data_IF_317305287181
#
_entry.id   IF_317305287181
#
_cell.length_a   1.000
_cell.length_b   1.000
_cell.length_c   1.000
_cell.angle_alpha   90.00
_cell.angle_beta   90.00
_cell.angle_gamma   90.00
#
_symmetry.space_group_name_H-M   'P 1'
#
loop_
_entity.id
_entity.type
_entity.pdbx_description
1 polymer ?
#
# COMPACT_ATOMS: atom_id res chain seq x y z
N UNK A 1 -16.50 -31.54 6.84
CA UNK A 1 -15.30 -32.21 5.99
C UNK A 1 -14.56 -31.43 5.46
N UNK A 2 -13.05 -31.89 5.95
CA UNK A 2 -12.01 -30.93 5.84
C UNK A 2 -11.59 -30.98 4.42
N UNK A 3 -11.49 -29.88 3.82
CA UNK A 3 -11.42 -29.52 2.40
C UNK A 3 -9.48 -30.54 2.38
N UNK A 4 -9.34 -30.32 0.87
CA UNK A 4 -8.41 -31.16 0.44
C UNK A 4 -7.41 -30.33 -0.18
N UNK A 5 -6.10 -30.25 0.66
CA UNK A 5 -4.83 -29.32 0.65
C UNK A 5 -4.20 -29.52 -0.65
N UNK A 6 -3.83 -28.62 -1.38
CA UNK A 6 -3.15 -28.15 -2.70
C UNK A 6 -2.06 -28.62 -2.51
N UNK A 7 -1.12 -29.43 -3.66
CA UNK A 7 0.78 -29.44 -3.52
C UNK A 7 1.41 -28.69 -2.94
N UNK A 8 1.37 -27.25 -3.57
CA UNK A 8 1.70 -26.23 -2.99
C UNK A 8 1.65 -26.05 -1.65
N UNK A 9 0.84 -26.14 -0.96
CA UNK A 9 0.10 -25.93 0.17
C UNK A 9 0.83 -27.12 1.19
N UNK A 10 0.79 -28.25 0.92
CA UNK A 10 1.53 -29.30 1.41
C UNK A 10 2.96 -29.17 1.36
N UNK A 11 3.93 -28.52 0.45
CA UNK A 11 5.00 -28.28 0.21
C UNK A 11 5.58 -27.37 1.42
N UNK A 12 4.57 -26.02 1.34
CA UNK A 12 4.93 -25.31 2.17
C UNK A 12 4.90 -25.63 3.29
N UNK A 13 4.28 -26.49 4.16
CA UNK A 13 4.13 -27.23 5.46
C UNK A 13 5.39 -27.72 5.62
N UNK A 14 5.73 -28.67 4.79
CA UNK A 14 6.98 -29.08 4.90
C UNK A 14 7.96 -28.50 5.00
N UNK A 15 8.12 -27.37 4.19
CA UNK A 15 8.83 -26.23 4.37
C UNK A 15 9.15 -25.94 5.68
N UNK A 16 8.27 -25.74 6.70
CA UNK A 16 8.67 -25.39 7.78
C UNK A 16 9.53 -26.19 8.89
N UNK A 17 9.36 -27.73 8.39
CA UNK A 17 10.15 -28.81 8.96
C UNK A 17 11.58 -28.93 8.49
N UNK A 18 11.57 -29.65 7.02
CA UNK A 18 12.22 -29.70 6.26
C UNK A 18 13.20 -28.78 5.20
N UNK A 19 14.15 -28.95 4.95
CA UNK A 19 15.23 -28.12 3.90
C UNK A 19 14.45 -28.42 2.13
N UNK A 20 14.12 -27.32 1.60
CA UNK A 20 13.70 -26.98 0.41
C UNK A 20 13.90 -28.26 -0.76
N UNK A 21 15.27 -28.20 -0.96
CA UNK A 21 15.93 -29.67 -1.47
C UNK A 21 15.64 -31.12 -1.07
N UNK A 22 15.21 -31.47 -0.29
CA UNK A 22 14.98 -32.85 0.29
C UNK A 22 13.66 -33.14 0.04
N UNK A 23 12.27 -31.99 -0.20
CA UNK A 23 11.21 -32.19 -1.22
C UNK A 23 11.05 -32.57 -2.44
N UNK A 24 11.13 -33.90 -2.77
CA UNK A 24 10.87 -34.27 -3.98
C UNK A 24 9.29 -34.30 -4.14
N UNK A 25 9.39 -33.93 -5.56
CA UNK A 25 7.44 -34.24 -5.72
C UNK A 25 6.93 -35.00 -5.12
N UNK A 26 7.27 -36.63 -5.12
CA UNK A 26 6.65 -37.63 -4.74
C UNK A 26 6.52 -37.54 -3.20
N UNK A 27 7.26 -37.08 -2.27
CA UNK A 27 7.11 -37.05 -0.88
C UNK A 27 5.97 -35.84 -0.54
N UNK A 28 6.23 -34.90 -1.39
CA UNK A 28 5.04 -33.66 -0.97
C UNK A 28 3.65 -34.36 -1.56
N UNK A 29 3.09 -35.12 -2.35
CA UNK A 29 2.34 -35.97 -2.77
C UNK A 29 2.22 -37.27 -1.97
N UNK A 30 2.78 -37.71 -1.64
CA UNK A 30 2.64 -38.53 0.07
C UNK A 30 1.85 -38.02 1.25
N UNK A 31 2.61 -36.78 1.33
CA UNK A 31 2.05 -36.14 2.71
C UNK A 31 0.56 -35.56 2.19
N UNK A 32 0.77 -34.94 1.02
CA UNK A 32 -1.04 -34.24 1.05
C UNK A 32 -1.79 -35.67 1.11
N UNK A 33 -1.65 -36.41 -0.08
CA UNK A 33 -2.85 -37.59 0.09
C UNK A 33 -2.88 -38.07 1.52
N UNK A 34 -1.94 -38.32 2.69
CA UNK A 34 -1.85 -38.80 3.47
C UNK A 34 -2.37 -37.64 4.58
N UNK A 35 -2.52 -36.85 4.30
CA UNK A 35 -3.32 -35.77 5.08
C UNK A 35 -4.50 -35.33 4.72
N UNK A 36 -5.45 -36.10 3.92
CA UNK A 36 -6.63 -36.75 3.35
C UNK A 36 -7.07 -38.09 3.59
N UNK A 37 -6.21 -38.74 4.56
CA UNK A 37 -6.35 -40.16 4.91
C UNK A 37 -6.55 -41.28 3.80
N UNK A 38 -5.75 -40.92 2.41
CA UNK A 38 -5.36 -41.80 1.45
C UNK A 38 -4.50 -42.80 1.68
N UNK A 39 -4.32 -43.93 1.18
CA UNK A 39 -3.29 -45.02 1.45
C UNK A 39 -2.46 -44.99 0.20
N UNK A 40 -1.53 -45.50 0.05
CA UNK A 40 -0.32 -45.28 -0.61
C UNK A 40 -0.65 -46.11 -1.97
N UNK A 41 -1.39 -46.57 -2.03
CA UNK A 41 -2.55 -47.41 -3.44
C UNK A 41 -2.57 -46.55 -3.86
N UNK A 42 -3.52 -45.66 -3.28
CA UNK A 42 -3.97 -44.14 -3.98
C UNK A 42 -3.37 -43.39 -4.69
N UNK A 43 -2.57 -43.16 -3.93
CA UNK A 43 -1.05 -42.28 -3.81
C UNK A 43 -0.18 -42.66 -5.48
N UNK A 44 -0.28 -43.77 -5.34
CA UNK A 44 0.64 -44.39 -6.55
C UNK A 44 -0.30 -44.79 -8.02
N UNK A 45 -1.98 -44.97 -7.65
CA UNK A 45 -2.94 -44.49 -8.55
C UNK A 45 -2.82 -43.34 -9.16
N UNK A 46 -2.99 -42.31 -8.33
CA UNK A 46 -3.39 -40.47 -8.53
C UNK A 46 -1.52 -39.82 -9.14
N UNK A 47 -0.48 -40.75 -8.66
CA UNK A 47 0.54 -39.76 -9.14
C UNK A 47 0.94 -40.83 -10.41
N UNK A 48 0.66 -41.99 -10.66
CA UNK A 48 1.10 -42.66 -11.82
C UNK A 48 2.48 -43.59 -11.28
N UNK A 49 3.03 -43.74 -10.12
CA UNK A 49 4.46 -44.07 -9.79
C UNK A 49 3.53 -45.54 -9.01
N UNK A 50 5.04 -46.08 -9.52
CA UNK A 50 5.29 -47.85 -8.89
C UNK A 50 4.93 -47.81 -7.13
N UNK A 51 3.87 -48.68 -6.64
CA UNK A 51 3.40 -48.67 -5.23
C UNK A 51 5.26 -48.76 -4.62
N UNK A 52 5.79 -49.59 -4.67
CA UNK A 52 7.15 -49.56 -3.88
C UNK A 52 7.90 -48.75 -3.73
N UNK A 53 7.91 -47.78 -4.40
CA UNK A 53 8.28 -46.34 -4.97
C UNK A 53 7.64 -45.54 -4.16
N UNK A 54 6.60 -45.15 -3.85
CA UNK A 54 5.55 -44.68 -3.39
C UNK A 54 5.79 -44.56 -1.95
N UNK A 55 5.76 -46.31 -1.45
CA UNK A 55 5.96 -46.62 0.21
C UNK A 55 7.18 -46.38 0.63
N UNK A 56 8.55 -46.60 -0.24
CA UNK A 56 9.60 -46.05 -0.17
C UNK A 56 9.77 -44.34 -0.02
N UNK A 57 9.73 -43.47 -0.32
CA UNK A 57 9.11 -42.47 -0.50
C UNK A 57 8.50 -41.70 1.07
N UNK A 58 7.52 -42.41 1.10
CA UNK A 58 6.71 -42.43 2.44
C UNK A 58 7.38 -42.65 3.69
N UNK A 59 8.15 -43.64 3.42
CA UNK A 59 8.98 -44.21 4.69
C UNK A 59 10.17 -43.81 4.86
N UNK A 60 10.91 -42.65 3.66
CA UNK A 60 11.85 -41.44 4.10
C UNK A 60 10.99 -40.30 4.48
N UNK A 61 10.19 -39.70 4.41
CA UNK A 61 9.63 -38.75 4.61
C UNK A 61 9.33 -38.77 6.19
N UNK A 62 8.39 -39.99 6.65
CA UNK A 62 8.56 -40.49 7.69
C UNK A 62 9.82 -40.11 8.98
N UNK A 63 10.96 -40.51 8.53
CA UNK A 63 11.84 -40.63 9.20
C UNK A 63 12.54 -39.34 8.98
N UNK A 64 12.46 -38.61 8.16
CA UNK A 64 13.02 -37.28 7.58
C UNK A 64 12.34 -36.45 9.09
N UNK A 65 11.06 -36.52 9.55
CA UNK A 65 10.04 -35.56 9.49
C UNK A 65 10.55 -36.05 11.42
N UNK A 66 10.51 -37.38 11.68
CA UNK A 66 10.94 -37.94 13.23
C UNK A 66 12.29 -37.33 13.37
N UNK A 67 13.07 -36.94 12.58
CA UNK A 67 14.40 -36.26 12.54
C UNK A 67 14.49 -35.24 13.66
N UNK A 68 13.16 -34.19 13.26
CA UNK A 68 12.83 -32.73 13.32
C UNK A 68 12.03 -32.93 14.47
N UNK A 69 11.67 -33.92 15.37
CA UNK A 69 10.75 -34.02 16.06
C UNK A 69 10.84 -34.80 17.57
N UNK A 70 10.58 -34.85 18.51
CA UNK A 70 10.96 -35.62 20.03
C UNK A 70 10.55 -36.70 20.29
N UNK A 71 9.34 -36.98 19.05
CA UNK A 71 8.55 -38.11 18.81
C UNK A 71 8.32 -38.85 17.35
N UNK A 72 8.37 -40.07 17.48
CA UNK A 72 7.95 -40.67 16.04
C UNK A 72 7.39 -40.27 15.41
N UNK A 73 7.21 -40.00 14.14
CA UNK A 73 6.37 -39.30 13.06
C UNK A 73 5.88 -40.49 12.26
N UNK A 74 4.85 -41.17 11.91
CA UNK A 74 4.62 -41.85 11.07
C UNK A 74 3.34 -41.26 10.36
N UNK A 75 2.78 -42.39 9.17
CA UNK A 75 1.44 -41.99 8.36
C UNK A 75 0.46 -42.09 9.63
N UNK A 76 0.21 -42.74 10.89
CA UNK A 76 -1.09 -42.60 11.90
C UNK A 76 -1.09 -41.53 12.50
N UNK A 77 0.17 -41.03 13.16
CA UNK A 77 0.07 -39.85 13.97
C UNK A 77 0.93 -38.50 13.35
N UNK A 78 1.30 -38.38 12.08
CA UNK A 78 1.73 -37.21 11.85
C UNK A 78 1.18 -36.13 11.83
N UNK A 79 -0.15 -36.13 11.57
CA UNK A 79 -1.72 -35.05 11.59
C UNK A 79 -1.51 -34.42 12.89
N UNK A 80 -1.72 -34.93 13.85
CA UNK A 80 -2.10 -34.15 15.37
C UNK A 80 -0.54 -33.77 15.65
N UNK A 81 0.58 -34.64 15.35
CA UNK A 81 1.96 -33.94 15.86
C UNK A 81 2.06 -32.55 14.79
N UNK A 82 1.88 -32.50 13.34
CA UNK A 82 2.79 -31.35 13.31
C UNK A 82 1.42 -30.37 13.40
N UNK A 83 0.31 -30.67 13.68
CA UNK A 83 -0.92 -29.22 14.15
C UNK A 83 -0.61 -29.02 15.33
N UNK A 84 0.00 -29.53 16.37
CA UNK A 84 0.23 -28.86 16.85
C UNK A 84 1.16 -28.26 17.29
N UNK A 85 2.45 -28.70 16.36
CA UNK A 85 4.14 -28.20 16.54
C UNK A 85 4.04 -26.70 15.48
N UNK A 86 2.39 -26.66 14.65
CA UNK A 86 2.44 -25.77 13.22
C UNK A 86 2.12 -24.31 14.64
N UNK A 87 1.10 -24.65 15.79
CA UNK A 87 0.42 -23.71 16.89
C UNK A 87 1.41 -23.48 17.31
N UNK A 88 2.52 -24.43 17.78
CA UNK A 88 3.63 -23.77 18.61
C UNK A 88 4.29 -22.64 17.76
N UNK A 89 4.55 -23.14 16.38
CA UNK A 89 5.32 -22.17 15.76
C UNK A 89 4.54 -21.15 15.36
N UNK A 90 3.35 -21.09 15.35
CA UNK A 90 2.28 -19.74 15.10
C UNK A 90 2.36 -18.59 16.87
N UNK A 91 2.16 -19.52 18.00
CA UNK A 91 2.33 -19.24 19.21
C UNK A 91 3.66 -18.30 19.71
N UNK A 92 5.02 -19.06 18.86
CA UNK A 92 5.96 -18.37 19.02
C UNK A 92 6.21 -17.25 18.30
N UNK A 93 5.90 -16.76 17.20
CA UNK A 93 5.52 -15.60 16.16
C UNK A 93 6.20 -14.73 17.25
N UNK A 94 6.95 -13.85 17.23
CA UNK A 94 7.61 -13.00 18.63
C UNK A 94 6.84 -11.83 17.40
N UNK A 95 6.35 -11.56 16.12
CA UNK A 95 5.95 -10.59 15.57
C UNK A 95 4.46 -10.30 15.95
N UNK A 96 4.16 -9.03 16.51
CA UNK A 96 2.84 -8.28 16.76
C UNK A 96 2.21 -8.06 15.56
N UNK A 97 0.97 -8.69 14.97
CA UNK A 97 0.50 -8.05 14.28
C UNK A 97 0.11 -6.80 14.04
N UNK A 98 0.22 -5.64 13.20
CA UNK A 98 -0.08 -4.62 13.19
C UNK A 98 -1.26 -4.38 12.28
N UNK A 99 -2.70 -3.85 12.85
CA UNK A 99 -3.66 -3.98 12.27
C UNK A 99 -3.47 -2.79 10.53
N UNK A 100 -4.00 -3.24 9.15
CA UNK A 100 -3.68 -2.51 8.78
C UNK A 100 -3.99 -0.78 8.35
N UNK A 101 -3.70 -0.01 7.62
CA UNK A 101 -4.49 1.31 6.89
C UNK A 101 -3.63 2.43 7.85
N UNK A 102 -2.85 2.63 8.81
CA UNK A 102 -2.52 3.21 9.44
C UNK A 102 -0.88 3.43 8.74
N UNK A 103 -0.01 4.52 9.03
CA UNK A 103 1.34 5.24 7.99
C UNK A 103 2.22 4.03 9.24
N UNK A 104 3.13 3.26 8.55
CA UNK A 104 4.31 2.32 8.60
C UNK A 104 5.25 3.20 9.48
N UNK A 105 5.79 2.18 10.40
CA UNK A 105 7.22 2.84 11.04
C UNK A 105 8.43 2.36 10.28
N UNK A 106 9.28 3.08 10.31
CA UNK A 106 10.54 2.62 9.31
C UNK A 106 10.72 1.05 9.75
N UNK A 107 11.09 0.59 11.05
CA UNK A 107 10.86 -0.58 11.69
C UNK A 107 9.85 -1.67 11.58
N UNK A 108 8.57 -1.36 10.75
CA UNK A 108 7.81 -2.06 10.68
C UNK A 108 8.49 -3.01 9.18
N UNK A 109 7.91 -4.38 10.23
CA UNK A 109 8.44 -5.48 8.91
C UNK A 109 7.12 -6.29 7.64
N UNK A 110 6.38 -5.19 7.86
CA UNK A 110 5.07 -5.17 6.75
C UNK A 110 5.74 -3.99 5.85
N UNK A 111 6.40 -3.40 5.78
CA UNK A 111 6.54 -2.31 4.41
C UNK A 111 7.29 -2.96 3.66
N UNK A 112 6.40 -2.70 2.48
CA UNK A 112 7.44 -3.49 1.62
C UNK A 112 8.20 -2.15 0.36
N UNK A 113 9.31 -2.28 0.29
CA UNK A 113 10.01 -1.29 -0.18
C UNK A 113 9.89 -1.11 -1.20
N UNK A 114 9.37 0.55 -2.15
CA UNK A 114 9.50 1.13 -3.43
C UNK A 114 10.48 1.20 -4.13
N UNK A 115 12.10 0.04 -4.26
CA UNK A 115 13.02 0.84 -4.65
C UNK A 115 13.20 2.09 -5.43
N UNK A 116 12.31 1.98 -6.60
CA UNK A 116 12.41 2.85 -8.02
C UNK A 116 11.81 4.22 -7.14
N UNK A 117 10.77 4.25 -6.39
CA UNK A 117 10.23 5.16 -6.20
C UNK A 117 11.24 6.10 -4.76
N UNK A 118 11.51 5.16 -3.92
CA UNK A 118 12.17 6.00 -3.04
C UNK A 118 13.61 6.19 -3.54
N UNK A 119 14.37 5.40 -4.17
CA UNK A 119 15.32 5.81 -4.88
C UNK A 119 15.24 7.65 -5.80
N UNK A 120 13.99 7.62 -6.57
CA UNK A 120 13.86 9.10 -6.84
C UNK A 120 13.88 10.09 -5.71
N UNK A 121 12.56 9.82 -4.86
CA UNK A 121 12.75 11.08 -3.62
C UNK A 121 13.60 10.96 -2.73
N UNK A 122 14.35 10.24 -2.86
CA UNK A 122 15.75 10.46 -1.72
C UNK A 122 16.87 11.45 -3.11
N UNK A 123 17.06 11.09 -3.88
CA UNK A 123 17.87 12.12 -5.03
C UNK A 123 17.36 13.49 -4.79
N UNK A 124 16.12 13.53 -5.27
CA UNK A 124 15.41 14.63 -5.43
C UNK A 124 15.29 15.60 -4.35
N UNK A 125 14.99 15.55 -3.17
CA UNK A 125 15.15 16.10 -1.84
C UNK A 125 16.45 16.53 -1.88
N UNK A 126 17.37 16.05 -2.12
CA UNK A 126 18.54 16.46 -1.83
C UNK A 126 19.12 17.81 -2.82
N UNK A 127 18.28 18.20 -4.32
CA UNK A 127 18.26 19.02 -5.06
C UNK A 127 18.01 20.29 -4.14
N UNK A 128 18.98 21.53 -4.68
CA UNK A 128 18.03 23.04 -3.84
C UNK A 128 16.84 23.26 -4.50
N UNK A 129 16.50 23.68 -3.84
CA UNK A 129 14.25 24.24 -4.10
C UNK A 129 13.29 23.16 -4.45
N UNK A 130 14.07 21.83 -4.11
CA UNK A 130 13.35 20.59 -5.12
C UNK A 130 11.78 20.41 -4.73
N UNK A 131 11.05 20.47 -5.45
CA UNK A 131 9.28 19.53 -4.85
C UNK A 131 9.58 18.28 -5.09
N UNK A 132 8.67 17.58 -4.09
CA UNK A 132 8.44 16.25 -4.19
C UNK A 132 7.14 15.93 -4.27
N UNK A 133 6.40 15.54 -5.10
CA UNK A 133 5.00 15.10 -5.19
C UNK A 133 4.76 13.70 -5.22
N UNK A 134 3.89 13.19 -4.03
CA UNK A 134 3.75 12.20 -3.54
C UNK A 134 2.44 11.92 -3.88
N UNK A 135 1.76 11.43 -4.86
CA UNK A 135 0.54 10.92 -5.18
C UNK A 135 0.23 9.62 -5.34
N UNK A 136 -1.10 9.86 -5.40
CA UNK A 136 -1.91 8.36 -5.42
C UNK A 136 -3.05 8.10 -4.76
N UNK A 137 -3.78 7.40 -5.04
CA UNK A 137 -5.64 6.42 -4.35
C UNK A 137 -5.11 6.78 -2.72
N UNK A 138 -6.18 7.03 -2.08
CA UNK A 138 -6.21 6.26 -0.47
C UNK A 138 -4.99 5.20 -0.11
N UNK A 139 -5.31 4.81 0.88
CA UNK A 139 -4.63 3.61 1.82
C UNK A 139 -3.87 3.15 0.27
N UNK A 140 -2.86 3.83 -0.68
CA UNK A 140 -1.39 2.76 -1.20
C UNK A 140 -0.28 2.87 -0.55
N UNK A 141 -0.26 3.74 0.68
CA UNK A 141 1.24 3.94 1.39
C UNK A 141 1.30 5.42 1.43
N UNK A 142 1.33 6.08 1.24
CA UNK A 142 1.85 7.33 0.19
C UNK A 142 2.51 8.30 2.29
N UNK A 143 1.78 8.18 3.11
CA UNK A 143 1.92 8.43 4.49
C UNK A 143 3.28 7.58 5.04
N UNK A 144 3.71 6.51 4.48
CA UNK A 144 5.06 5.39 4.80
C UNK A 144 5.84 5.59 3.83
N UNK A 145 6.18 6.09 2.94
CA UNK A 145 6.73 6.90 1.88
C UNK A 145 7.45 8.16 2.80
N UNK A 146 6.58 9.04 2.73
CA UNK A 146 6.45 10.40 3.32
C UNK A 146 7.50 10.05 4.85
N UNK A 147 7.03 9.00 5.56
CA UNK A 147 8.05 9.28 6.57
C UNK A 147 9.29 8.79 6.21
N UNK A 148 9.73 7.63 5.27
CA UNK A 148 11.20 7.89 4.76
C UNK A 148 11.58 8.83 4.25
N UNK A 149 11.03 9.61 3.69
CA UNK A 149 11.53 10.64 3.01
C UNK A 149 12.25 11.84 4.55
N UNK A 150 11.00 11.93 5.48
CA UNK A 150 11.46 12.77 6.29
C UNK A 150 13.04 12.05 7.02
N UNK A 151 12.74 10.61 7.63
CA UNK A 151 14.22 10.14 8.06
C UNK A 151 15.10 10.48 7.23
N UNK A 152 15.00 10.09 5.73
CA UNK A 152 16.28 10.40 5.17
C UNK A 152 17.01 11.97 4.84
N UNK A 153 15.90 12.92 5.09
CA UNK A 153 15.79 14.38 5.06
C UNK A 153 16.76 14.70 6.46
N UNK A 154 16.09 14.29 7.95
CA UNK A 154 16.93 14.58 9.03
C UNK A 154 18.21 13.46 9.04
N UNK A 155 18.95 12.71 8.35
CA UNK A 155 20.35 11.93 8.25
C UNK A 155 20.54 12.95 7.64
N UNK A 156 20.42 13.88 6.94
CA UNK A 156 21.14 14.98 5.88
C UNK A 156 21.01 16.38 6.98
N UNK A 157 20.91 16.27 8.03
CA UNK A 157 21.03 17.10 9.12
C UNK A 157 20.07 18.78 8.34
N UNK A 158 18.92 17.90 7.88
CA UNK A 158 17.73 19.00 7.27
C UNK A 158 16.77 19.12 8.75
N UNK A 159 16.58 20.88 8.68
CA UNK A 159 15.24 21.25 9.35
C UNK A 159 14.24 20.27 8.91
N UNK A 160 13.02 19.68 9.41
CA UNK A 160 12.35 19.78 9.00
C UNK A 160 10.91 19.75 9.72
N UNK A 161 9.30 20.21 8.66
CA UNK A 161 8.26 20.79 9.19
C UNK A 161 7.03 20.03 8.67
N UNK A 162 5.91 19.23 9.74
CA UNK A 162 5.02 18.53 8.85
C UNK A 162 3.92 19.32 9.19
N UNK A 163 3.35 19.93 8.63
CA UNK A 163 1.39 20.29 8.53
C UNK A 163 0.89 19.65 8.08
N UNK A 164 -0.46 19.50 9.03
CA UNK A 164 -1.21 18.47 8.17
C UNK A 164 -2.57 19.32 8.34
N UNK A 165 -3.06 19.25 7.03
CA UNK A 165 -4.54 19.90 7.00
C UNK A 165 -5.78 19.18 7.46
N UNK A 166 -5.43 18.23 7.32
CA UNK A 166 -6.54 17.45 8.58
C UNK A 166 -7.09 18.25 10.09
N UNK A 167 -5.77 18.55 10.29
CA UNK A 167 -5.56 19.05 12.01
C UNK A 167 -6.06 20.63 11.43
N UNK A 168 -6.39 21.40 10.65
CA UNK A 168 -6.97 22.83 10.54
C UNK A 168 -8.28 22.36 9.82
N UNK A 169 -9.45 23.41 11.10
CA UNK A 169 -10.35 23.57 11.31
C UNK A 169 -10.90 24.09 9.67
N UNK A 170 -12.47 24.10 9.17
CA UNK A 170 -12.63 24.73 8.34
C UNK A 170 -12.49 25.85 8.11
N UNK A 171 -12.80 26.73 9.25
CA UNK A 171 -13.09 28.05 9.07
C UNK A 171 -11.25 28.64 8.79
N UNK A 172 -10.15 28.20 8.63
CA UNK A 172 -8.48 28.43 8.50
C UNK A 172 -8.66 27.92 7.01
N UNK A 173 -9.30 26.73 6.74
CA UNK A 173 -9.35 26.00 4.97
C UNK A 173 -10.33 27.16 4.34
N UNK A 174 -11.08 27.53 4.80
CA UNK A 174 -12.03 28.40 4.36
C UNK A 174 -11.54 30.06 4.06
N UNK A 175 -10.45 30.61 4.19
CA UNK A 175 -9.65 31.73 4.61
C UNK A 175 -8.26 31.64 4.45
N UNK A 176 -7.55 32.56 3.41
CA UNK A 176 -6.29 32.68 3.05
C UNK A 176 -5.49 33.31 4.26
N UNK A 177 -5.51 34.25 4.46
CA UNK A 177 -4.72 34.92 5.82
C UNK A 177 -4.76 33.75 6.64
N UNK A 178 -5.99 33.60 7.00
CA UNK A 178 -5.69 32.32 8.13
C UNK A 178 -5.32 31.40 7.71
N UNK A 179 -5.52 30.82 6.87
CA UNK A 179 -4.69 29.79 6.54
C UNK A 179 -2.99 30.14 6.24
N UNK A 180 -2.50 31.01 5.84
CA UNK A 180 -1.47 31.29 5.72
C UNK A 180 -0.49 32.00 7.28
N UNK A 181 -1.28 32.28 8.04
CA UNK A 181 -0.81 32.36 9.30
C UNK A 181 -0.79 31.25 9.81
N UNK A 182 -1.60 30.21 10.39
CA UNK A 182 -1.54 29.11 10.88
C UNK A 182 -0.80 28.41 9.87
N UNK A 183 -0.28 27.93 9.19
CA UNK A 183 0.60 27.55 8.50
C UNK A 183 1.93 28.48 9.18
N UNK A 184 2.66 29.79 9.30
CA UNK A 184 3.42 30.41 9.97
C UNK A 184 3.32 30.03 11.40
N UNK A 185 2.46 30.08 12.06
CA UNK A 185 2.65 29.41 13.21
C UNK A 185 2.86 28.04 13.52
N UNK A 186 2.33 27.28 12.56
CA UNK A 186 2.72 25.93 12.99
C UNK A 186 4.59 25.51 12.64
N UNK A 187 5.28 26.33 11.63
CA UNK A 187 6.43 26.07 11.43
C UNK A 187 7.21 26.70 12.56
N UNK A 188 6.96 27.78 12.89
CA UNK A 188 7.59 28.61 14.45
C UNK A 188 7.08 27.51 15.08
N UNK A 189 6.60 27.10 15.82
CA UNK A 189 6.05 26.10 16.70
C UNK A 189 7.22 25.05 16.54
N UNK A 190 7.13 24.29 15.29
CA UNK A 190 8.35 22.92 15.35
C UNK A 190 9.74 23.66 15.06
N UNK A 191 9.77 24.72 14.90
CA UNK A 191 11.32 24.57 14.33
C UNK A 191 11.41 25.72 16.03
N UNK A 192 10.76 25.68 16.99
CA UNK A 192 11.04 26.51 18.15
C UNK A 192 11.96 27.92 18.01
N UNK A 193 10.90 28.40 17.04
CA UNK A 193 11.23 29.97 17.47
C UNK A 193 10.64 30.59 18.05
N UNK A 194 11.27 31.87 18.71
CA UNK A 194 10.54 33.27 19.68
C UNK A 194 9.61 33.67 18.97
N UNK A 195 10.02 34.28 17.41
CA UNK A 195 9.16 35.31 17.01
C UNK A 195 8.26 34.86 16.54
N UNK A 196 6.98 36.07 16.90
CA UNK A 196 5.86 35.57 16.35
C UNK A 196 5.19 36.22 14.85
N UNK A 197 4.52 34.86 14.15
CA UNK A 197 4.22 35.49 12.86
C UNK A 197 3.58 36.35 12.59
N UNK A 198 2.92 36.97 13.86
CA UNK A 198 2.18 38.13 13.65
C UNK A 198 2.26 39.18 13.52
N UNK A 199 3.89 39.58 14.24
CA UNK A 199 4.55 40.76 14.21
C UNK A 199 4.94 41.01 13.32
N UNK A 200 5.59 39.97 12.05
CA UNK A 200 6.16 40.49 10.43
C UNK A 200 4.87 40.55 9.84
N UNK A 201 3.83 40.40 9.88
CA UNK A 201 2.43 40.27 9.36
C UNK A 201 1.98 41.65 8.65
N UNK A 202 2.04 42.23 7.69
CA UNK A 202 1.62 43.64 7.40
C UNK A 202 0.05 42.58 6.06
N UNK A 203 -0.90 43.73 6.35
CA UNK A 203 -2.11 43.48 5.58
C UNK A 203 -2.05 44.38 4.38
N UNK A 204 -1.19 45.36 4.32
CA UNK A 204 -0.90 46.35 3.66
C UNK A 204 -0.53 45.47 1.93
N UNK A 205 0.23 44.71 1.87
CA UNK A 205 1.35 43.51 1.28
C UNK A 205 0.70 42.58 0.41
N UNK A 206 -0.56 42.00 1.62
CA UNK A 206 -1.03 41.10 1.69
C UNK A 206 -0.42 39.42 2.10
N UNK A 207 -1.54 38.86 2.06
CA UNK A 207 -1.46 37.49 3.32
C UNK A 207 -0.51 36.63 2.09
N UNK A 208 -0.33 36.51 1.38
CA UNK A 208 0.76 35.78 0.62
C UNK A 208 1.94 36.29 0.78
N UNK A 209 2.49 37.74 0.65
CA UNK A 209 3.91 37.97 0.55
C UNK A 209 4.22 38.19 1.63
N UNK A 210 3.32 38.18 2.46
CA UNK A 210 3.76 38.65 4.67
C UNK A 210 4.05 36.97 4.48
N UNK A 211 3.45 36.27 4.24
CA UNK A 211 3.92 34.49 4.45
C UNK A 211 5.32 34.29 3.48
N UNK A 212 5.79 34.91 2.12
CA UNK A 212 6.61 34.70 1.49
C UNK A 212 7.55 34.97 1.97
N UNK A 213 7.42 36.30 2.63
CA UNK A 213 8.59 36.84 3.49
C UNK A 213 9.12 36.57 5.01
N UNK A 214 8.04 36.56 5.74
CA UNK A 214 8.42 35.17 6.92
C UNK A 214 8.90 33.86 6.95
N UNK A 215 8.71 32.97 5.77
CA UNK A 215 9.48 32.02 4.98
C UNK A 215 11.20 32.68 4.89
N UNK A 216 11.24 33.49 4.00
CA UNK A 216 12.50 33.91 3.90
C UNK A 216 13.56 34.18 5.39
N UNK A 217 13.13 34.56 6.39
CA UNK A 217 13.55 35.40 7.57
C UNK A 217 13.60 34.07 8.06
N UNK A 218 13.02 33.28 8.31
CA UNK A 218 13.39 31.68 8.71
C UNK A 218 14.65 31.30 7.52
N UNK A 219 14.06 31.55 6.84
CA UNK A 219 15.44 30.32 5.49
C UNK A 219 17.02 31.38 5.78
N UNK A 220 17.08 32.76 5.78
CA UNK A 220 18.12 33.75 5.86
C UNK A 220 18.88 33.38 7.55
N UNK A 221 18.05 32.79 8.67
CA UNK A 221 18.60 32.27 10.12
C UNK A 221 19.45 30.94 10.18
N UNK A 222 19.22 30.77 8.84
CA UNK A 222 19.59 28.93 8.76
C UNK A 222 20.19 28.73 8.00
N UNK A 223 21.76 28.14 8.33
CA UNK A 223 22.63 26.96 7.65
C UNK A 223 22.26 25.78 6.99
N UNK A 224 21.08 25.28 7.11
CA UNK A 224 20.51 23.73 6.59
C UNK A 224 19.67 23.81 5.90
N UNK A 225 19.36 23.31 4.78
CA UNK A 225 17.65 23.19 4.17
C UNK A 225 16.86 23.01 5.16
N UNK A 226 15.29 23.22 5.23
CA UNK A 226 14.36 23.30 5.55
C UNK A 226 13.15 22.40 4.12
N UNK A 227 12.94 21.39 4.84
CA UNK A 227 11.66 20.30 4.41
C UNK A 227 10.28 20.41 4.71
N UNK A 228 9.87 21.55 4.40
CA UNK A 228 8.44 21.03 4.50
C UNK A 228 7.54 20.26 3.97
N UNK A 229 6.77 19.78 4.56
CA UNK A 229 5.70 18.52 4.50
C UNK A 229 4.68 19.16 4.35
N UNK A 230 3.71 18.70 3.35
CA UNK A 230 2.22 19.16 3.50
C UNK A 230 1.70 18.27 3.16
N UNK A 231 0.81 17.57 4.30
CA UNK A 231 0.01 16.35 4.56
C UNK A 231 -1.73 16.42 3.80
N UNK A 232 -1.95 15.80 3.62
CA UNK A 232 -3.65 15.97 2.65
C UNK A 232 -3.32 17.45 2.45
N UNK A 233 -2.86 17.46 1.23
CA UNK A 233 -3.37 18.73 0.64
C UNK A 233 -4.44 18.64 -0.54
N UNK A 234 -4.84 17.18 -0.99
CA UNK A 234 -6.48 17.83 -0.72
C UNK A 234 -7.49 17.40 -0.13
N UNK A 235 -7.25 18.53 1.10
CA UNK A 235 -8.47 19.02 1.65
C UNK A 235 -8.79 20.70 1.71
N UNK A 236 -7.50 21.29 0.83
CA UNK A 236 -7.78 22.74 0.30
C UNK A 236 -8.64 22.75 -0.98
N UNK A 237 -8.72 21.77 -1.15
CA UNK A 237 -9.44 21.52 -3.00
C UNK A 237 -11.10 21.66 -2.80
N UNK A 238 -11.56 21.75 -1.45
CA UNK A 238 -12.83 22.22 -1.60
C UNK A 238 -13.09 23.56 -1.24
N UNK A 239 -12.03 24.52 -0.80
CA UNK A 239 -12.17 25.78 -0.64
C UNK A 239 -11.50 26.09 -2.30
N UNK A 240 -12.45 26.44 -2.97
CA UNK A 240 -12.21 26.56 -3.85
C UNK A 240 -11.19 28.12 -4.09
N UNK A 241 -11.66 29.30 -3.17
CA UNK A 241 -11.21 30.39 -2.95
C UNK A 241 -9.14 30.45 -2.71
N UNK A 242 -9.72 29.50 -1.60
CA UNK A 242 -8.05 29.37 -1.18
C UNK A 242 -7.49 28.63 -1.85
N UNK A 243 -7.63 27.34 -2.63
CA UNK A 243 -7.24 26.52 -3.57
C UNK A 243 -6.95 27.31 -4.67
N UNK A 244 -7.27 28.50 -5.07
CA UNK A 244 -6.99 29.37 -6.25
C UNK A 244 -5.76 30.03 -5.91
N UNK A 245 -5.10 30.66 -4.38
CA UNK A 245 -4.42 31.11 -3.45
C UNK A 245 -3.45 30.73 -3.58
N UNK A 246 -3.48 29.71 -2.94
CA UNK A 246 -2.73 29.02 -1.78
C UNK A 246 -1.57 27.80 -3.02
N UNK A 247 -2.29 27.38 -3.71
CA UNK A 247 -1.69 26.64 -4.81
C UNK A 247 -0.77 26.90 -5.62
N UNK A 248 -1.09 27.77 -6.31
CA UNK A 248 0.10 29.12 -6.68
C UNK A 248 0.82 29.70 -6.23
N UNK A 249 0.70 29.98 -4.76
CA UNK A 249 1.60 30.49 -3.70
C UNK A 249 3.19 29.08 -3.57
N UNK A 250 2.52 28.23 -2.96
CA UNK A 250 3.57 26.81 -3.48
C UNK A 250 4.82 26.49 -4.52
N UNK A 251 3.67 27.23 -5.84
CA UNK A 251 4.68 26.93 -6.67
C UNK A 251 5.55 28.30 -6.77
N UNK A 252 5.00 29.66 -7.09
CA UNK A 252 5.40 30.61 -6.81
C UNK A 252 7.29 30.56 -5.81
N UNK A 253 7.38 30.03 -4.62
CA UNK A 253 8.19 29.41 -4.11
C UNK A 253 9.56 28.34 -4.80
N UNK A 254 8.95 27.57 -5.13
CA UNK A 254 9.85 26.57 -6.37
C UNK A 254 10.48 27.29 -7.31
N UNK A 255 9.52 28.47 -7.86
CA UNK A 255 10.01 29.08 -9.26
C UNK A 255 11.52 30.27 -8.62
N UNK A 256 11.00 30.79 -7.70
CA UNK A 256 12.02 31.97 -7.06
C UNK A 256 13.01 30.95 -6.52
N UNK A 257 13.10 29.53 -6.22
CA UNK A 257 14.34 28.68 -5.91
C UNK A 257 15.33 28.99 -6.62
N UNK A 258 14.86 29.19 -8.50
CA UNK A 258 16.27 28.83 -9.20
C UNK A 258 17.05 30.57 -9.06
N UNK A 259 16.59 31.51 -8.84
CA UNK A 259 17.14 32.39 -8.49
C UNK A 259 16.96 32.73 -6.52
N UNK A 260 17.22 32.58 -6.30
CA UNK A 260 16.96 33.26 -4.88
C UNK A 260 17.61 32.15 -3.83
N UNK A 261 19.22 32.44 -3.02
CA UNK A 261 19.69 31.77 -2.44
C UNK A 261 19.34 30.96 -0.98
N UNK A 262 18.30 31.89 -0.80
CA UNK A 262 17.31 31.88 0.75
C UNK A 262 16.51 30.81 -0.07
N UNK A 263 16.05 30.55 -0.67
CA UNK A 263 14.38 29.60 -1.41
C UNK A 263 15.46 28.53 -1.51
N UNK A 264 16.52 28.81 -2.17
CA UNK A 264 17.25 27.03 -2.47
C UNK A 264 17.67 26.52 -1.24
N UNK A 265 17.53 27.02 -0.47
CA UNK A 265 17.38 26.31 1.08
C UNK A 265 15.81 25.79 1.70
N UNK A 266 14.41 25.81 1.11
CA UNK A 266 13.41 25.09 0.91
C UNK A 266 13.23 24.03 0.24
N UNK A 267 12.83 22.80 0.97
CA UNK A 267 12.62 22.07 0.17
C UNK A 267 10.95 21.61 0.18
N UNK A 268 9.72 21.39 -0.76
CA UNK A 268 8.88 20.64 -0.20
C UNK A 268 8.11 19.75 -0.95
N UNK A 269 7.21 18.84 0.03
CA UNK A 269 6.96 17.69 -0.06
C UNK A 269 5.28 17.55 0.04
N UNK A 270 5.02 17.48 -0.97
CA UNK A 270 3.27 17.67 -1.15
C UNK A 270 2.99 16.26 -1.24
N UNK A 271 2.15 15.98 -0.19
CA UNK A 271 1.02 14.45 -0.17
C UNK A 271 -0.05 14.91 -0.24
N UNK A 272 -0.61 14.33 -1.59
CA UNK A 272 -2.46 14.54 -1.93
C UNK A 272 -3.16 13.08 -2.57
N UNK A 273 -3.98 13.36 -2.03
CA UNK A 273 -5.12 11.74 -2.20
C UNK A 273 -5.77 12.26 -4.10
N UNK A 274 -5.50 11.50 -5.22
CA UNK A 274 -6.07 11.49 -5.85
C UNK A 274 -7.51 12.00 -5.84
N UNK A 275 -8.46 11.62 -5.25
CA UNK A 275 -9.62 11.10 -5.47
C UNK A 275 -10.78 12.04 -5.62
N UNK A 276 -9.82 13.49 -5.06
CA UNK A 276 -10.45 14.94 -4.89
C UNK A 276 -10.69 15.32 -6.20
N UNK A 277 -11.34 15.68 -6.73
CA UNK A 277 -12.14 16.54 -7.83
C UNK A 277 -11.78 17.73 -7.74
N UNK A 278 -10.65 18.91 -8.23
CA UNK A 278 -10.93 20.09 -8.67
C UNK A 278 -10.75 20.59 -10.17
N UNK A 279 -11.30 21.43 -10.49
CA UNK A 279 -10.83 22.08 -11.91
C UNK A 279 -9.87 22.92 -11.44
N UNK A 280 -8.49 22.70 -11.54
CA UNK A 280 -8.01 23.71 -10.83
C UNK A 280 -7.48 23.97 -12.46
N UNK A 281 -6.50 25.38 -12.77
CA UNK A 281 -5.89 25.54 -13.30
C UNK A 281 -4.30 25.13 -13.71
N UNK A 282 -4.27 24.06 -14.59
CA UNK A 282 -3.48 23.80 -14.78
C UNK A 282 -2.06 24.31 -14.80
N UNK A 283 -1.86 25.52 -15.31
CA UNK A 283 -1.00 26.45 -15.37
C UNK A 283 -0.54 27.45 -13.99
N UNK A 284 -1.39 27.36 -13.05
CA UNK A 284 -0.95 28.01 -11.71
C UNK A 284 -0.70 27.25 -10.71
N UNK A 285 -0.85 25.72 -10.88
CA UNK A 285 -1.13 24.47 -9.80
C UNK A 285 0.37 23.73 -9.51
N UNK A 286 0.45 23.83 -8.28
CA UNK A 286 1.96 23.22 -8.11
C UNK A 286 2.58 21.94 -8.85
N UNK A 287 0.71 21.35 -9.47
CA UNK A 287 1.30 19.89 -9.55
C UNK A 287 1.95 19.56 -10.82
N UNK A 288 2.23 20.77 -11.73
CA UNK A 288 3.02 20.49 -12.98
C UNK A 288 4.46 20.85 -12.94
N UNK A 289 4.97 20.94 -11.30
CA UNK A 289 6.34 21.49 -11.20
C UNK A 289 6.92 20.37 -9.69
N UNK A 290 8.24 19.94 -10.42
CA UNK A 290 8.67 19.17 -9.35
C UNK A 290 9.00 18.03 -9.94
N UNK A 291 8.99 17.22 -8.69
CA UNK A 291 9.00 15.39 -9.36
C UNK A 291 7.94 14.84 -8.84
N UNK A 292 7.24 14.16 -9.79
CA UNK A 292 5.95 13.35 -9.35
C UNK A 292 6.32 12.00 -9.03
N UNK A 293 5.90 11.51 -7.69
CA UNK A 293 6.00 10.21 -7.60
C UNK A 293 4.69 9.48 -7.54
N UNK A 294 4.23 8.99 -8.21
CA UNK A 294 3.03 8.11 -8.30
C UNK A 294 3.20 6.53 -7.97
N UNK A 295 2.53 6.33 -6.73
CA UNK A 295 2.45 4.88 -5.92
C UNK A 295 2.09 4.22 -6.85
N UNK A 296 2.76 3.15 -7.25
CA UNK A 296 2.25 1.72 -8.07
C UNK A 296 1.13 1.04 -6.90
N UNK A 297 0.39 0.27 -7.54
CA UNK A 297 0.17 -1.08 -7.14
C UNK A 297 1.11 -2.49 -6.69
N UNK A 298 1.25 -3.12 -5.97
CA UNK A 298 1.92 -4.46 -6.00
C UNK A 298 1.86 -5.51 -7.12
N UNK A 299 3.46 -5.76 -7.22
CA UNK A 299 3.54 -6.99 -8.06
C UNK A 299 3.53 -7.64 -7.77
N UNK A 300 3.74 -9.06 -8.37
CA UNK A 300 3.83 -10.26 -7.74
C UNK A 300 4.55 -10.48 -6.95
N UNK A 301 6.11 -10.15 -6.78
CA UNK A 301 7.43 -10.25 -6.19
C UNK A 301 7.15 -9.89 -4.84
N UNK A 302 6.61 -8.20 -4.70
CA UNK A 302 6.17 -7.53 -3.85
C UNK A 302 5.11 -8.34 -2.57
N UNK A 303 4.04 -8.90 -3.24
CA UNK A 303 3.17 -9.68 -2.51
C UNK A 303 3.27 -11.01 -2.36
N UNK A 304 4.54 -11.65 -2.83
CA UNK A 304 4.95 -12.41 -2.05
C UNK A 304 6.22 -12.20 -0.85
N UNK A 305 6.59 -11.36 -1.09
CA UNK A 305 7.70 -10.73 0.31
C UNK A 305 6.55 -10.38 1.17
N UNK A 306 5.31 -9.58 1.28
CA UNK A 306 4.17 -9.47 2.10
C UNK A 306 3.79 -10.39 2.42
N UNK A 307 3.59 -11.38 1.79
CA UNK A 307 2.79 -12.96 2.38
C UNK A 307 3.66 -13.74 3.26
N UNK A 308 4.81 -13.63 2.78
CA UNK A 308 6.42 -14.33 3.77
C UNK A 308 6.02 -13.46 5.19
N UNK A 309 6.08 -11.86 5.23
CA UNK A 309 5.85 -11.57 6.62
C UNK A 309 5.09 -11.72 7.09
N UNK A 310 3.86 -12.06 6.44
CA UNK A 310 2.71 -12.80 7.25
C UNK A 310 2.83 -14.39 7.49
N UNK A 311 3.85 -15.01 7.10
CA UNK A 311 4.45 -16.15 7.50
C UNK A 311 3.63 -17.32 6.61
N UNK A 312 3.59 -16.74 5.06
CA UNK A 312 2.44 -17.64 3.94
C UNK A 312 3.83 -17.85 3.03
N UNK A 313 4.50 -18.98 2.44
CA UNK A 313 5.39 -19.29 1.80
C UNK A 313 4.85 -19.41 0.08
N UNK A 314 3.88 -18.39 0.00
CA UNK A 314 3.45 -18.17 -1.85
C UNK A 314 4.30 -17.31 -2.71
N UNK A 315 4.20 -18.57 -3.48
CA UNK A 315 5.41 -18.08 -4.62
C UNK A 315 4.40 -16.94 -5.95
N UNK A 316 5.15 -15.91 -6.39
CA UNK A 316 4.64 -15.44 -8.07
C UNK A 316 5.40 -16.10 -8.99
N UNK A 317 4.47 -17.54 -8.99
CA UNK A 317 5.54 -18.25 -10.10
C UNK A 317 4.15 -18.40 -11.51
N UNK A 318 3.15 -17.01 -11.21
CA UNK A 318 2.43 -16.70 -12.74
C UNK A 318 1.36 -17.94 -13.00
N UNK A 319 1.39 -19.14 -11.74
CA UNK A 319 0.15 -20.03 -11.70
C UNK A 319 -1.55 -19.70 -11.62
N UNK A 320 -2.54 -19.62 -11.68
CA UNK A 320 -3.38 -18.83 -11.84
C UNK A 320 -3.99 -19.60 -10.76
N UNK A 321 -3.75 -20.77 -10.15
CA UNK A 321 -4.20 -20.88 -8.86
C UNK A 321 -3.42 -20.74 -7.42
N UNK A 322 -1.85 -20.25 -7.58
CA UNK A 322 -1.38 -19.08 -6.79
C UNK A 322 -1.99 -18.56 -6.23
N UNK A 323 -1.62 -18.57 -4.67
CA UNK A 323 -2.27 -17.04 -3.76
C UNK A 323 -2.14 -15.75 -4.49
N UNK A 324 -0.70 -15.83 -5.08
CA UNK A 324 -0.82 -14.41 -4.97
C UNK A 324 -1.05 -13.96 -6.62
N UNK A 325 -1.28 -14.63 -7.59
CA UNK A 325 -2.00 -14.96 -8.87
C UNK A 325 -3.67 -14.35 -8.19
N UNK A 326 -4.14 -14.61 -7.81
CA UNK A 326 -5.69 -14.78 -7.26
C UNK A 326 -5.63 -13.48 -6.25
N UNK A 327 -4.44 -13.46 -5.55
CA UNK A 327 -4.38 -11.89 -4.54
C UNK A 327 -4.54 -10.48 -6.14
N UNK A 328 -3.53 -10.44 -6.86
CA UNK A 328 -3.53 -10.05 -8.12
C UNK A 328 -4.70 -10.07 -8.65
N UNK A 329 -5.57 -10.79 -9.21
CA UNK A 329 -6.69 -10.56 -9.80
C UNK A 329 -8.01 -10.15 -9.19
N UNK A 330 -8.15 -10.52 -7.98
CA UNK A 330 -9.37 -10.09 -6.93
C UNK A 330 -9.09 -8.80 -6.43
N UNK A 331 -7.87 -8.62 -5.96
CA UNK A 331 -7.24 -6.92 -5.29
C UNK A 331 -6.87 -6.03 -5.99
N UNK A 332 -6.16 -6.37 -7.33
CA UNK A 332 -5.07 -5.71 -8.07
C UNK A 332 -3.99 -5.04 -7.31
N UNK A 333 -3.59 -5.88 -6.62
CA UNK A 333 -1.90 -5.65 -6.05
C UNK A 333 -2.50 -4.39 -5.25
N UNK A 334 -3.66 -3.83 -4.80
CA UNK A 334 -3.86 -2.76 -3.97
C UNK A 334 -2.95 -2.80 -2.64
N UNK A 335 -2.27 -2.09 -2.06
CA UNK A 335 -1.58 -2.26 -0.60
C UNK A 335 -2.25 -2.50 0.17
N UNK A 336 -3.21 -1.84 0.88
CA UNK A 336 -4.05 -2.16 1.69
C UNK A 336 -5.18 -3.07 1.93
N UNK A 337 -5.86 -3.14 0.80
CA UNK A 337 -6.73 -4.77 0.51
C UNK A 337 -5.93 -5.65 0.42
N UNK A 338 -4.61 -5.78 0.06
CA UNK A 338 -3.57 -7.06 0.09
C UNK A 338 -3.16 -7.34 1.76
N UNK A 339 -3.04 -6.30 2.22
CA UNK A 339 -2.40 -6.18 3.59
C UNK A 339 -3.40 -6.95 4.36
N UNK A 340 -4.89 -6.08 4.29
CA UNK A 340 -5.36 -6.64 5.09
C UNK A 340 -6.36 -8.02 5.04
N UNK A 341 -6.24 -8.63 4.17
CA UNK A 341 -6.35 -10.17 3.51
C UNK A 341 -5.72 -11.16 4.28
N UNK A 342 -3.84 -10.86 4.04
CA UNK A 342 -3.20 -11.31 4.71
C UNK A 342 -3.20 -11.31 6.34
N UNK A 343 -3.79 -9.90 6.91
CA UNK A 343 -3.78 -9.58 8.24
C UNK A 343 -4.95 -10.73 9.07
N UNK A 344 -5.97 -10.93 7.77
CA UNK A 344 -7.08 -11.48 8.64
C UNK A 344 -6.96 -12.89 8.43
N UNK A 345 -6.24 -13.68 7.64
CA UNK A 345 -5.66 -14.49 7.36
C UNK A 345 -5.06 -15.13 8.69
N UNK A 346 -3.34 -14.00 9.06
CA UNK A 346 -2.82 -14.41 9.75
C UNK A 346 -3.25 -13.90 11.52
N UNK A 347 -4.26 -13.48 11.83
CA UNK A 347 -4.66 -13.55 12.48
C UNK A 347 -6.35 -14.48 13.26
N UNK A 348 -6.20 -15.53 12.49
CA UNK A 348 -7.29 -16.15 12.91
C UNK A 348 -6.22 -16.86 13.86
N UNK A 349 -7.28 -17.43 14.88
CA UNK A 349 -6.34 -18.50 15.67
C UNK A 349 -6.91 -19.99 15.41
N UNK A 350 -5.51 -20.90 15.44
CA UNK A 350 -5.50 -21.90 15.55
C UNK A 350 -5.06 -22.30 14.46
N UNK A 351 -4.95 -23.15 13.51
CA UNK A 351 -4.33 -23.77 12.69
C UNK A 351 -4.96 -23.38 11.27
N UNK A 352 -4.47 -23.09 10.56
CA UNK A 352 -5.15 -22.70 9.03
C UNK A 352 -4.48 -23.94 8.41
N UNK A 353 -5.27 -24.83 7.98
CA UNK A 353 -4.87 -26.24 6.97
C UNK A 353 -5.22 -25.89 5.53
N UNK A 354 -5.50 -25.14 5.12
CA UNK A 354 -5.60 -24.62 3.30
C UNK A 354 -5.95 -22.85 3.67
N UNK A 355 -4.30 -22.28 3.74
CA UNK A 355 -4.17 -20.56 3.97
C UNK A 355 -5.04 -20.26 2.25
N UNK A 356 -4.59 -20.93 1.28
CA UNK A 356 -5.52 -20.77 -0.14
C UNK A 356 -6.85 -20.10 -0.61
N UNK A 357 -7.41 -21.83 0.40
CA UNK A 357 -8.76 -21.79 0.52
C UNK A 357 -9.56 -20.66 1.39
N UNK A 358 -8.68 -20.66 2.05
CA UNK A 358 -9.28 -19.54 3.52
C UNK A 358 -9.26 -17.80 2.72
N UNK A 359 -8.11 -17.91 1.83
CA UNK A 359 -8.10 -16.53 1.36
C UNK A 359 -9.30 -16.52 0.02
N UNK A 360 -9.68 -17.36 -0.57
CA UNK A 360 -10.58 -17.59 -1.66
C UNK A 360 -11.98 -17.00 -0.91
N UNK A 361 -12.09 -18.02 0.34
CA UNK A 361 -13.40 -17.94 1.05
C UNK A 361 -14.05 -16.19 1.45
N UNK A 362 -12.40 -15.82 1.82
CA UNK A 362 -12.49 -14.20 2.32
C UNK A 362 -12.24 -13.43 0.88
N UNK A 363 -12.14 -14.10 0.55
CA UNK A 363 -12.34 -13.13 -0.97
C UNK A 363 -13.76 -12.83 -1.19
N UNK A 364 -14.70 -14.14 -1.33
CA UNK A 364 -15.83 -13.52 -1.46
C UNK A 364 -16.49 -12.98 -0.63
N UNK A 365 -16.97 -13.39 0.63
CA UNK A 365 -17.57 -12.85 1.27
C UNK A 365 -17.01 -11.35 1.85
N UNK A 366 -15.77 -11.14 1.55
CA UNK A 366 -14.86 -9.66 1.85
C UNK A 366 -15.74 -8.24 1.29
N UNK A 367 -16.25 -8.70 0.64
CA UNK A 367 -17.09 -7.58 -0.85
C UNK A 367 -18.74 -7.30 0.11
N UNK A 368 -19.06 -8.52 0.92
CA UNK A 368 -20.72 -8.16 1.56
C UNK A 368 -20.61 -7.49 2.50
N UNK A 369 -22.09 -6.80 3.42
CA UNK A 369 -22.25 -5.82 3.99
C UNK A 369 -21.65 -6.58 5.30
N UNK A 370 -20.43 -5.78 6.31
CA UNK A 370 -19.82 -6.09 6.84
C UNK A 370 -18.72 -6.53 6.55
N UNK A 371 -18.01 -7.37 5.69
CA UNK A 371 -17.18 -7.95 5.13
C UNK A 371 -16.10 -7.16 5.58
N UNK A 372 -14.75 -7.73 5.39
CA UNK A 372 -13.47 -6.89 5.42
C UNK A 372 -13.41 -5.41 4.88
N UNK A 373 -13.76 -5.57 3.44
CA UNK A 373 -13.07 -4.15 2.75
C UNK A 373 -14.64 -3.58 2.64
N UNK A 374 -15.73 -3.86 3.80
CA UNK A 374 -16.66 -3.13 3.29
C UNK A 374 -16.69 -1.01 3.36
N UNK A 375 -15.67 -1.17 4.62
CA UNK A 375 -15.44 0.18 4.79
C UNK A 375 -14.66 0.79 3.31
N UNK A 376 -13.95 0.54 2.93
CA UNK A 376 -13.43 1.17 1.61
C UNK A 376 -14.21 1.00 0.47
N UNK A 377 -15.07 -0.26 0.05
CA UNK A 377 -15.94 0.06 -0.67
C UNK A 377 -17.15 0.81 -1.07
N UNK A 378 -17.39 0.90 0.74
CA UNK A 378 -18.15 2.29 0.55
C UNK A 378 -17.92 3.66 0.84
N UNK A 379 -16.56 3.98 0.60
CA UNK A 379 -15.73 4.89 0.44
C UNK A 379 -15.94 5.21 -1.35
N UNK A 380 -15.04 4.09 -1.61
CA UNK A 380 -15.01 4.06 -3.02
C UNK A 380 -16.57 4.72 -3.94
N UNK A 381 -17.47 3.92 -3.16
CA UNK A 381 -19.24 3.95 -3.97
C UNK A 381 -19.13 5.72 -3.90
N UNK A 382 -18.91 6.60 -2.52
CA UNK A 382 -18.93 7.95 -2.30
C UNK A 382 -18.21 8.52 -3.25
N UNK A 383 -16.84 8.11 -3.23
CA UNK A 383 -15.99 8.91 -4.46
C UNK A 383 -16.66 8.63 -5.78
N UNK A 384 -17.68 7.52 -6.26
CA UNK A 384 -17.40 7.39 -7.54
C UNK A 384 -18.92 8.51 -8.02
N UNK A 385 -19.79 7.78 -6.89
CA UNK A 385 -20.92 8.18 -7.34
C UNK A 385 -21.21 10.16 -7.10
N UNK A 386 -20.29 10.83 -6.75
CA UNK A 386 -19.94 12.08 -7.22
C UNK A 386 -19.34 12.91 -7.96
N UNK A 387 -18.79 11.57 -9.06
CA UNK A 387 -18.15 11.50 -10.42
C UNK A 387 -18.98 11.60 -12.04
N UNK A 388 -19.72 11.87 -12.29
CA UNK A 388 -20.04 11.68 -13.12
C UNK A 388 -19.46 10.99 -14.41
N UNK A 389 -18.27 11.64 -14.83
CA UNK A 389 -17.04 10.92 -15.61
C UNK A 389 -16.94 9.66 -15.43
N UNK A 390 -16.49 9.75 -13.91
CA UNK A 390 -16.36 8.41 -13.21
C UNK A 390 -17.16 7.41 -13.80
N UNK A 391 -18.51 7.85 -13.43
CA UNK A 391 -19.72 6.65 -13.41
C UNK A 391 -19.88 6.32 -15.30
N UNK A 392 -19.68 7.17 -16.01
CA UNK A 392 -19.97 6.66 -17.49
C UNK A 392 -19.02 6.41 -17.77
N UNK A 393 -17.43 6.58 -17.52
CA UNK A 393 -16.58 5.62 -17.39
C UNK A 393 -16.58 4.25 -17.22
N UNK A 394 -16.79 4.61 -16.42
CA UNK A 394 -16.85 2.94 -15.24
C UNK A 394 -18.08 2.26 -16.43
N UNK A 395 -19.09 2.12 -16.77
CA UNK A 395 -20.08 1.99 -17.63
C UNK A 395 -19.74 1.80 -19.12
N UNK A 396 -19.13 2.60 -19.74
CA UNK A 396 -17.98 2.33 -20.94
C UNK A 396 -16.63 1.36 -20.70
N UNK A 397 -16.16 0.91 -19.95
CA UNK A 397 -14.95 0.01 -19.69
C UNK A 397 -16.17 -1.15 -19.16
N UNK A 398 -17.23 -1.40 -19.25
CA UNK A 398 -17.94 -2.72 -18.39
C UNK A 398 -19.07 -2.65 -19.79
N UNK A 399 -19.41 -2.01 -20.58
CA UNK A 399 -20.22 -2.58 -21.06
C UNK A 399 -19.72 -3.14 -22.36
N UNK A 400 -18.62 -3.11 -22.59
CA UNK A 400 -17.62 -3.37 -23.44
C UNK A 400 -17.22 -2.65 -24.89
N UNK A 401 -17.36 -1.63 -24.51
CA UNK A 401 -17.38 0.20 -24.72
C UNK A 401 -15.90 0.69 -24.53
N UNK A 402 -14.76 -0.08 -23.92
CA UNK A 402 -13.68 0.59 -23.42
C UNK A 402 -12.75 1.10 -24.29
N UNK A 403 -12.95 0.77 -25.83
CA UNK A 403 -12.09 1.59 -26.86
C UNK A 403 -12.84 3.29 -26.72
N UNK A 404 -13.94 3.17 -26.25
CA UNK A 404 -14.52 4.92 -26.44
C UNK A 404 -14.06 5.73 -25.35
N UNK A 405 -13.55 4.96 -24.41
CA UNK A 405 -12.85 5.81 -22.75
C UNK A 405 -12.68 6.92 -23.40
N UNK A 406 -13.61 8.27 -23.23
CA UNK A 406 -12.29 9.58 -23.59
C UNK A 406 -11.29 9.88 -22.21
N UNK A 407 -10.41 10.15 -22.66
CA UNK A 407 -8.75 10.48 -22.07
C UNK A 407 -9.71 10.94 -20.43
N UNK A 408 -10.24 11.93 -20.29
CA UNK A 408 -10.61 12.50 -18.92
C UNK A 408 -11.83 11.47 -17.77
N UNK A 409 -12.44 10.15 -18.89
CA UNK A 409 -13.07 9.28 -18.06
C UNK A 409 -11.91 8.36 -17.85
N UNK A 410 -10.88 7.97 -18.81
CA UNK A 410 -10.41 6.90 -18.35
C UNK A 410 -8.96 7.68 -16.93
N UNK A 411 -8.91 8.66 -16.92
CA UNK A 411 -8.27 9.60 -15.96
C UNK A 411 -9.04 9.36 -15.22
N UNK A 412 -10.01 9.84 -14.81
CA UNK A 412 -10.79 9.78 -13.36
C UNK A 412 -10.86 7.97 -12.78
N UNK A 413 -10.93 7.01 -14.00
CA UNK A 413 -10.76 5.65 -13.32
C UNK A 413 -9.24 5.56 -12.67
N UNK A 414 -8.59 5.95 -13.52
CA UNK A 414 -7.38 5.26 -13.07
C UNK A 414 -6.97 6.17 -11.76
N UNK A 415 -7.66 7.86 -11.09
CA UNK A 415 -7.46 8.32 -10.04
C UNK A 415 -8.43 7.83 -8.93
N UNK A 416 -9.67 6.98 -9.09
CA UNK A 416 -9.55 5.94 -8.29
C UNK A 416 -9.50 4.27 -8.00
N UNK A 417 -8.20 4.53 -8.94
CA UNK A 417 -7.47 3.17 -8.66
C UNK A 417 -8.63 1.86 -9.57
N UNK A 418 -9.49 2.18 -10.29
CA UNK A 418 -10.57 1.38 -11.44
C UNK A 418 -9.91 0.84 -12.29
N UNK A 419 -8.94 1.59 -12.73
CA UNK A 419 -8.55 1.30 -14.28
C UNK A 419 -7.00 2.01 -14.65
N UNK A 420 -6.55 0.96 -15.31
CA UNK A 420 -4.96 1.31 -15.66
C UNK A 420 -4.81 1.18 -16.91
N UNK A 421 -3.84 2.23 -17.86
CA UNK A 421 -3.66 1.99 -19.12
C UNK A 421 -2.97 0.56 -19.60
N UNK A 422 -3.08 -0.43 -20.48
CA UNK A 422 -2.15 -1.40 -20.34
C UNK A 422 -2.32 -1.47 -22.04
N UNK A 423 -0.97 -1.34 -23.11
CA UNK A 423 -1.18 -1.16 -23.70
C UNK A 423 -1.87 -0.61 -24.75
N UNK A 424 -2.25 0.75 -24.43
CA UNK A 424 -3.65 1.52 -24.76
C UNK A 424 -4.43 1.36 -24.43
N UNK A 425 -4.84 0.62 -23.84
CA UNK A 425 -6.30 0.05 -23.48
C UNK A 425 -6.62 0.27 -22.10
N UNK A 426 -7.27 0.71 -21.71
CA UNK A 426 -8.17 1.22 -20.45
C UNK A 426 -8.03 -0.50 -19.66
N UNK A 427 -8.17 -1.08 -18.60
CA UNK A 427 -8.29 -2.69 -18.12
C UNK A 427 -8.60 -2.26 -16.63
N UNK A 428 -9.35 -3.17 -16.35
CA UNK A 428 -9.97 -2.99 -14.92
C UNK A 428 -8.97 -3.41 -13.62
N UNK A 429 -8.39 -2.75 -12.56
CA UNK A 429 -7.22 -3.26 -11.84
C UNK A 429 -7.60 -4.49 -11.14
N UNK A 430 -8.91 -4.18 -10.53
CA UNK A 430 -9.26 -5.18 -9.35
C UNK A 430 -10.74 -6.37 -9.16
N UNK A 431 -10.82 -6.98 -9.95
CA UNK A 431 -12.61 -7.57 -9.65
C UNK A 431 -13.39 -7.22 -8.26
N UNK A 432 -12.13 -7.42 -7.49
CA UNK A 432 -13.36 -7.21 -6.21
C UNK A 432 -13.96 -5.43 -6.67
N UNK A 433 -13.13 -4.36 -6.86
CA UNK A 433 -13.80 -3.41 -6.69
C UNK A 433 -15.27 -3.27 -7.66
N UNK A 434 -14.50 -3.53 -8.90
CA UNK A 434 -14.99 -3.95 -10.07
C UNK A 434 -16.82 -4.45 -9.78
N UNK A 435 -16.72 -5.69 -9.40
CA UNK A 435 -17.77 -6.33 -9.09
C UNK A 435 -19.07 -5.75 -8.07
N UNK A 436 -18.28 -5.15 -7.24
CA UNK A 436 -18.81 -4.73 -5.72
C UNK A 436 -19.64 -3.67 -6.53
N UNK A 437 -18.81 -2.69 -7.69
CA UNK A 437 -20.05 -1.49 -8.13
C UNK A 437 -20.75 -1.44 -9.31
N UNK A 438 -20.60 -2.82 -10.18
CA UNK A 438 -21.37 -3.22 -11.09
C UNK A 438 -23.09 -3.58 -9.96
N UNK A 439 -22.42 -3.35 -8.78
CA UNK A 439 -23.99 -3.74 -8.22
C UNK A 439 -24.61 -2.73 -7.22
N UNK A 440 -23.62 -1.75 -7.56
CA UNK A 440 -24.27 -0.50 -6.79
C UNK A 440 -25.02 0.49 -7.47
N UNK A 441 -24.05 0.86 -8.79
CA UNK A 441 -23.99 1.72 -9.76
C UNK A 441 -25.25 0.79 -11.11
#
# INVERSE_FOLDING_TARGET
MTNPMNHQEAKDILGNFLPADSLSLIKVEVFRLSWEGKGYNHVADETGYDHDYVRKAGSQLWKELTSKFDTSVTKRNFRPLLEEQLVKLSSQRTLQLEYPGGAMSFSSPFYIERTEEESRVYREILQPGSVVRIKGPRKMGKSSLMLRVLDQAESEGFGVVTIDLLQADHAILSDIDRLLRWLCHNICAQLKLDESPDDNWNELIGSKLSCSNYIHSILQQRDTPLVLVLKELNQVFDYEQVSRDFLPLLRSWFEESKHSDDMKKLRQVLVYSTEVYVQLDLNLSPFNIGLPIELQFFNGQQLEQLAQVYGFNWRADGTVSSPITVMLTELGGHPYLCQLALYHLASQDGLLESPSKALQEFLVTGADVGGIYSDFLQQLHEDIVNNERAINGFNKLHGGEADKLSRIETYQLERLGLARLMNGQAKTTSRLLSDYLKTVL
#
